data_IF_132189848537
#
_entry.id   IF_132189848537
#
_cell.length_a   1.000
_cell.length_b   1.000
_cell.length_c   1.000
_cell.angle_alpha   90.00
_cell.angle_beta   90.00
_cell.angle_gamma   90.00
#
_symmetry.space_group_name_H-M   'P 1'
#
loop_
_entity.id
_entity.type
_entity.pdbx_description
1 polymer ?
#
# COMPACT_ATOMS: atom_id res chain seq x y z
N UNK A 1 10.83 -29.04 -28.71
CA UNK A 1 11.54 -28.66 -27.12
C UNK A 1 10.72 -28.05 -25.93
N UNK A 2 10.20 -28.58 -24.63
CA UNK A 2 10.23 -27.86 -23.66
C UNK A 2 9.69 -26.80 -23.39
N UNK A 3 8.76 -26.85 -22.64
CA UNK A 3 7.67 -26.99 -21.69
C UNK A 3 6.60 -26.20 -21.23
N UNK A 4 5.42 -26.52 -21.34
CA UNK A 4 4.46 -25.66 -20.81
C UNK A 4 3.75 -26.36 -19.21
N UNK A 5 3.64 -26.12 -18.03
CA UNK A 5 3.16 -26.35 -16.90
C UNK A 5 1.87 -25.75 -16.26
N UNK A 6 1.09 -26.42 -16.81
CA UNK A 6 -0.23 -26.04 -15.72
C UNK A 6 -0.95 -26.12 -14.86
N UNK A 7 -0.89 -25.79 -13.47
CA UNK A 7 -1.03 -26.26 -11.86
C UNK A 7 -2.48 -25.89 -11.47
N UNK A 8 -2.97 -27.18 -11.54
CA UNK A 8 -4.66 -27.79 -11.16
C UNK A 8 -4.58 -27.69 -9.81
N UNK A 9 -5.74 -26.74 -9.27
CA UNK A 9 -6.17 -28.01 -8.10
C UNK A 9 -5.70 -28.98 -6.59
N UNK A 10 -5.54 -28.42 -5.98
CA UNK A 10 -5.75 -29.50 -4.59
C UNK A 10 -6.98 -29.45 -4.09
N UNK A 11 -7.75 -29.90 -4.02
CA UNK A 11 -8.83 -30.08 -2.62
C UNK A 11 -9.20 -31.72 -2.85
N UNK A 12 -8.88 -32.38 -1.86
CA UNK A 12 -9.18 -33.47 -1.56
C UNK A 12 -10.89 -33.78 -1.04
N UNK A 13 -11.74 -34.74 -1.90
CA UNK A 13 -13.16 -35.35 -1.30
C UNK A 13 -12.57 -36.79 -1.01
N UNK A 14 -13.13 -36.89 0.13
CA UNK A 14 -13.07 -38.37 0.47
C UNK A 14 -13.01 -38.34 2.14
N UNK A 15 -14.47 -38.80 2.14
CA UNK A 15 -14.46 -39.24 3.52
C UNK A 15 -14.83 -41.18 3.76
N UNK A 16 -13.98 -41.48 4.60
CA UNK A 16 -14.19 -43.15 4.52
C UNK A 16 -13.70 -43.51 5.91
N UNK A 17 -14.77 -44.13 6.85
CA UNK A 17 -14.39 -44.50 8.29
C UNK A 17 -13.07 -45.53 8.11
N UNK A 18 -12.96 -45.66 9.17
CA UNK A 18 -11.73 -46.77 9.24
C UNK A 18 -11.11 -46.98 10.36
N UNK A 19 -11.58 -47.39 11.69
CA UNK A 19 -10.98 -48.17 13.09
C UNK A 19 -9.25 -47.33 13.26
N UNK A 20 -9.23 -46.66 14.32
CA UNK A 20 -7.99 -46.38 15.29
C UNK A 20 -7.20 -47.84 15.75
N UNK A 21 -5.82 -47.51 15.62
CA UNK A 21 -4.78 -47.95 16.49
C UNK A 21 -3.45 -47.19 16.43
N UNK A 22 -3.14 -47.70 17.55
CA UNK A 22 -2.04 -46.22 18.33
C UNK A 22 -0.81 -46.44 18.06
N UNK A 23 -0.36 -45.41 17.68
CA UNK A 23 0.85 -45.13 17.03
C UNK A 23 2.29 -45.03 18.61
N UNK A 24 2.94 -45.69 18.90
CA UNK A 24 4.20 -45.45 20.01
C UNK A 24 4.52 -44.09 19.32
N UNK A 25 5.04 -43.87 20.71
CA UNK A 25 5.84 -42.69 20.40
C UNK A 25 7.62 -42.94 19.97
N UNK A 26 7.78 -42.29 18.78
CA UNK A 26 9.42 -42.09 18.45
C UNK A 26 9.54 -41.02 18.69
N UNK A 27 10.36 -40.60 19.94
CA UNK A 27 11.00 -39.54 20.74
C UNK A 27 11.99 -39.01 19.69
N UNK A 28 11.92 -37.89 18.65
CA UNK A 28 12.69 -37.33 17.76
C UNK A 28 12.83 -36.27 18.03
N UNK A 29 14.47 -35.98 18.63
CA UNK A 29 14.56 -34.97 19.20
C UNK A 29 14.62 -33.51 17.82
N UNK A 30 13.39 -33.02 17.81
CA UNK A 30 13.31 -31.42 17.40
C UNK A 30 14.20 -30.58 18.48
N UNK A 31 15.17 -30.39 17.81
CA UNK A 31 15.84 -29.12 18.18
C UNK A 31 15.00 -28.18 18.05
N UNK A 32 14.32 -28.02 19.51
CA UNK A 32 13.49 -26.27 19.73
C UNK A 32 14.58 -24.82 19.19
N UNK A 33 14.92 -24.92 18.03
CA UNK A 33 15.20 -23.75 17.59
C UNK A 33 14.21 -22.68 17.79
N UNK A 34 13.72 -22.08 18.91
CA UNK A 34 12.70 -21.31 18.95
C UNK A 34 13.32 -20.11 18.81
N UNK A 35 13.21 -19.76 17.21
CA UNK A 35 13.46 -18.34 16.66
C UNK A 35 12.63 -17.42 17.44
N UNK A 36 13.26 -16.86 18.52
CA UNK A 36 13.09 -16.05 19.07
C UNK A 36 13.27 -14.72 17.82
N UNK A 37 12.47 -14.49 16.83
CA UNK A 37 12.58 -13.32 15.63
C UNK A 37 12.48 -12.24 16.62
N UNK A 38 13.00 -11.75 16.69
CA UNK A 38 13.40 -10.53 17.82
C UNK A 38 12.44 -9.58 16.85
N UNK A 39 11.57 -8.41 17.34
CA UNK A 39 10.56 -7.48 16.56
C UNK A 39 11.36 -6.77 15.75
N UNK A 40 11.80 -7.29 14.61
CA UNK A 40 12.43 -6.07 13.64
C UNK A 40 11.76 -5.29 13.44
N UNK A 41 12.35 -4.05 13.07
CA UNK A 41 11.45 -3.39 12.75
C UNK A 41 11.36 -3.30 11.13
N UNK A 42 10.65 -2.72 10.24
CA UNK A 42 10.37 -3.01 9.20
C UNK A 42 11.41 -1.83 8.40
N UNK A 43 12.20 -2.28 7.26
CA UNK A 43 13.08 -1.31 6.51
C UNK A 43 12.44 -0.56 5.53
N UNK A 44 11.73 0.44 6.48
CA UNK A 44 11.40 1.35 5.19
C UNK A 44 11.98 1.60 3.95
N UNK A 45 13.05 1.77 3.86
CA UNK A 45 14.16 1.88 2.49
C UNK A 45 13.54 0.57 1.63
N UNK A 46 13.76 -0.64 2.22
CA UNK A 46 13.30 -1.56 1.57
C UNK A 46 11.65 -1.13 0.36
N UNK A 47 11.62 -1.30 1.25
CA UNK A 47 9.92 -0.88 1.56
C UNK A 47 9.13 0.05 0.38
N UNK A 48 10.22 1.30 0.44
CA UNK A 48 9.62 2.28 0.38
C UNK A 48 9.02 2.68 -1.77
N UNK A 49 8.01 3.39 -1.95
CA UNK A 49 7.61 3.27 -3.17
C UNK A 49 8.69 3.75 -5.03
N UNK A 50 8.83 2.98 -4.89
CA UNK A 50 9.74 2.70 -6.45
C UNK A 50 8.80 3.50 -7.22
N UNK A 51 9.45 4.60 -8.68
CA UNK A 51 9.08 5.25 -9.78
C UNK A 51 9.06 4.21 -10.69
N UNK A 52 8.16 4.13 -11.67
CA UNK A 52 8.14 3.10 -12.46
C UNK A 52 6.65 1.80 -11.92
N UNK A 53 6.80 1.93 -10.61
CA UNK A 53 5.76 0.86 -10.34
C UNK A 53 4.61 1.54 -9.89
N UNK A 54 3.66 0.26 -10.25
CA UNK A 54 2.20 0.29 -8.82
C UNK A 54 2.25 -0.55 -7.86
N UNK A 55 1.98 -0.24 -6.36
CA UNK A 55 1.94 -0.84 -5.42
C UNK A 55 0.97 -0.50 -4.99
N UNK A 56 0.30 -1.95 -4.68
CA UNK A 56 -1.21 -2.14 -3.60
C UNK A 56 -0.98 -2.06 -2.21
N UNK A 57 -1.62 -1.22 -1.39
CA UNK A 57 -1.51 -1.33 -0.11
C UNK A 57 -2.95 -1.69 0.24
N UNK A 58 -2.57 -3.44 0.57
CA UNK A 58 -3.79 -3.96 1.63
C UNK A 58 -4.23 -3.87 3.20
N UNK A 59 -5.06 -3.62 3.49
CA UNK A 59 -4.93 -3.87 4.82
C UNK A 59 -6.73 -3.75 5.43
N UNK A 60 -6.83 -4.00 6.92
CA UNK A 60 -7.87 -4.05 7.55
C UNK A 60 -8.68 -2.76 7.13
N UNK A 61 -10.23 -2.97 7.92
CA UNK A 61 -11.25 -1.64 7.46
C UNK A 61 -11.86 -1.73 6.28
N UNK A 62 -12.67 -0.83 6.30
CA UNK A 62 -13.48 -0.27 5.11
C UNK A 62 -12.59 0.40 4.11
N UNK A 63 -12.55 -0.05 3.04
CA UNK A 63 -11.77 0.36 1.70
C UNK A 63 -10.21 0.91 2.33
N UNK A 64 -9.35 -0.22 2.83
CA UNK A 64 -7.98 -0.29 3.22
C UNK A 64 -8.14 1.16 4.56
N UNK A 65 -8.60 1.65 5.26
CA UNK A 65 -8.67 2.23 6.19
C UNK A 65 -7.16 2.54 6.75
N UNK A 66 -6.93 1.26 7.36
CA UNK A 66 -5.62 1.12 8.21
C UNK A 66 -4.28 1.31 7.35
N UNK A 67 -4.57 1.51 6.07
CA UNK A 67 -3.26 1.28 5.16
C UNK A 67 -2.87 2.78 4.97
N UNK A 68 -4.24 3.86 5.19
CA UNK A 68 -3.36 5.43 4.87
C UNK A 68 -2.36 5.99 5.27
N UNK A 69 -2.08 5.70 6.66
CA UNK A 69 -1.56 5.96 7.56
C UNK A 69 0.35 6.21 6.66
N UNK A 70 0.30 5.31 5.60
CA UNK A 70 1.88 4.65 5.60
C UNK A 70 1.66 5.20 4.30
N UNK A 71 0.79 5.90 3.35
CA UNK A 71 0.65 6.47 1.86
C UNK A 71 0.40 7.80 2.87
N UNK A 72 0.59 8.33 3.94
CA UNK A 72 0.51 9.64 4.26
C UNK A 72 1.68 9.78 4.78
N UNK A 73 2.33 9.08 5.53
CA UNK A 73 3.99 9.24 6.07
C UNK A 73 4.82 9.22 4.40
N UNK A 74 4.71 8.51 3.56
CA UNK A 74 5.16 9.02 1.99
C UNK A 74 5.00 10.01 1.28
N UNK A 75 3.65 10.47 1.42
CA UNK A 75 3.21 11.79 1.13
C UNK A 75 3.84 13.08 1.50
N UNK A 76 4.10 13.06 2.61
CA UNK A 76 4.99 13.69 3.67
C UNK A 76 6.10 13.93 3.38
N UNK A 77 6.84 12.78 3.36
CA UNK A 77 8.34 12.28 2.86
C UNK A 77 8.66 13.28 1.48
N UNK A 78 7.75 13.10 0.48
CA UNK A 78 7.89 13.67 -0.81
C UNK A 78 7.68 15.34 -0.44
N UNK A 79 6.57 15.64 -0.07
CA UNK A 79 6.07 16.89 -0.04
C UNK A 79 7.57 17.66 0.74
N UNK A 80 8.25 17.03 1.87
CA UNK A 80 9.48 18.14 2.43
C UNK A 80 10.65 18.05 1.57
N UNK A 81 10.63 16.98 0.40
CA UNK A 81 11.73 17.42 -0.48
C UNK A 81 10.98 18.58 -1.58
N UNK A 82 10.52 19.27 -1.03
CA UNK A 82 9.87 19.96 -2.48
C UNK A 82 8.95 19.57 -3.57
N UNK A 83 8.38 18.09 -3.25
CA UNK A 83 8.26 17.32 -4.66
C UNK A 83 6.71 17.44 -4.29
N UNK A 84 5.75 17.31 -5.48
CA UNK A 84 4.68 17.53 -6.10
C UNK A 84 3.78 16.20 -5.35
N UNK A 85 2.94 15.77 -4.74
CA UNK A 85 1.94 14.50 -4.66
C UNK A 85 0.32 14.52 -5.16
N UNK A 86 0.09 13.64 -5.94
CA UNK A 86 -1.37 13.50 -6.41
C UNK A 86 -2.25 12.86 -5.90
N UNK A 87 -3.07 13.19 -5.05
CA UNK A 87 -3.48 12.53 -4.35
C UNK A 87 -5.83 12.42 -4.99
N UNK A 88 -5.80 10.98 -5.26
CA UNK A 88 -7.04 10.44 -5.88
C UNK A 88 -7.63 9.56 -5.06
N UNK A 89 -8.75 10.81 -4.57
CA UNK A 89 -9.65 10.62 -3.72
C UNK A 89 -11.02 9.35 -3.87
N UNK A 90 -10.91 8.32 -3.85
CA UNK A 90 -11.77 7.16 -4.64
C UNK A 90 -13.06 6.78 -3.41
N UNK A 91 -13.22 7.40 -2.05
CA UNK A 91 -13.69 7.20 -1.15
C UNK A 91 -14.56 8.58 -1.07
N UNK A 92 -13.73 9.78 -1.59
CA UNK A 92 -14.27 11.23 -0.51
C UNK A 92 -13.95 10.72 0.88
N UNK A 93 -13.22 10.72 1.30
CA UNK A 93 -13.07 10.74 2.64
C UNK A 93 -11.11 11.42 2.74
N UNK A 94 -10.52 11.97 1.96
CA UNK A 94 -9.43 12.58 2.00
C UNK A 94 -10.04 13.58 3.27
N UNK A 95 -8.53 13.87 4.66
CA UNK A 95 -8.81 14.90 5.35
C UNK A 95 -7.27 15.60 5.32
N UNK A 96 -6.96 16.44 5.09
CA UNK A 96 -5.71 17.21 5.45
C UNK A 96 -4.94 17.42 6.41
N UNK A 97 -5.49 17.49 7.45
CA UNK A 97 -5.40 17.52 9.20
C UNK A 97 -4.68 16.12 9.45
N UNK A 98 -5.20 14.92 8.29
CA UNK A 98 -4.53 13.89 8.97
C UNK A 98 -2.96 13.35 7.95
N UNK A 99 -2.87 14.26 7.19
CA UNK A 99 -1.45 14.52 6.45
C UNK A 99 -0.45 15.49 7.70
N UNK A 100 -1.30 16.76 7.76
CA UNK A 100 -0.77 17.48 8.82
C UNK A 100 -0.01 17.31 9.82
N UNK A 101 -0.82 16.30 10.50
CA UNK A 101 -0.55 15.22 11.52
C UNK A 101 0.58 14.50 11.63
N UNK A 102 1.13 14.10 10.56
CA UNK A 102 2.50 12.95 9.72
C UNK A 102 3.68 13.97 9.58
N UNK A 103 3.19 15.64 9.54
CA UNK A 103 4.88 16.07 9.58
C UNK A 103 5.43 16.28 10.59
N UNK A 104 6.87 16.49 10.61
CA UNK A 104 7.63 16.30 12.14
C UNK A 104 7.54 17.27 12.80
N UNK A 105 7.49 16.99 14.21
CA UNK A 105 6.92 17.86 15.21
C UNK A 105 8.09 19.08 15.11
N UNK A 106 7.45 20.58 14.80
CA UNK A 106 8.84 21.63 14.55
C UNK A 106 8.39 22.23 13.32
N UNK A 107 8.15 21.65 12.53
CA UNK A 107 8.46 21.56 10.83
C UNK A 107 7.46 23.12 10.76
N UNK A 108 7.48 24.46 10.83
CA UNK A 108 7.06 25.53 10.42
C UNK A 108 6.19 25.80 9.11
N UNK A 109 7.15 25.61 8.28
CA UNK A 109 6.30 25.34 7.08
C UNK A 109 5.78 23.89 6.73
N UNK A 110 5.02 23.24 7.65
CA UNK A 110 4.07 22.73 7.64
C UNK A 110 2.63 22.48 6.90
N UNK A 111 1.90 23.96 6.76
CA UNK A 111 1.42 24.40 5.88
C UNK A 111 1.53 24.39 4.24
N UNK A 112 3.25 25.39 4.78
CA UNK A 112 2.98 25.38 2.78
C UNK A 112 3.90 24.43 2.13
N UNK A 113 3.87 23.43 2.63
CA UNK A 113 4.29 22.06 1.90
C UNK A 113 3.21 20.88 1.20
N UNK A 114 1.53 21.80 2.16
CA UNK A 114 0.40 20.93 1.12
C UNK A 114 0.04 22.32 -0.06
N UNK A 115 0.76 23.33 -0.36
CA UNK A 115 0.48 23.88 -1.87
C UNK A 115 0.94 22.87 -3.00
N UNK A 116 2.04 21.84 -2.88
CA UNK A 116 2.28 20.68 -3.36
C UNK A 116 1.44 19.56 -3.36
N UNK A 117 0.51 19.41 -2.75
CA UNK A 117 -0.60 18.33 -2.78
C UNK A 117 -1.71 18.97 -3.14
N UNK A 118 -1.85 18.09 -4.11
CA UNK A 118 -2.93 17.86 -5.05
C UNK A 118 -3.91 16.75 -5.39
N UNK A 119 -5.12 17.58 -4.96
CA UNK A 119 -6.49 16.24 -4.31
C UNK A 119 -7.44 16.33 -5.86
N UNK A 120 -7.62 15.36 -6.33
CA UNK A 120 -8.74 15.26 -7.33
C UNK A 120 -10.11 14.27 -6.52
N UNK A 121 -11.04 14.40 -6.29
CA UNK A 121 -11.78 13.88 -5.06
C UNK A 121 -13.34 13.88 -6.49
N UNK A 122 -13.71 12.05 -6.78
CA UNK A 122 -14.71 11.36 -7.12
C UNK A 122 -15.82 11.46 -6.18
N UNK A 123 -16.86 11.60 -6.92
CA UNK A 123 -18.39 11.09 -5.79
C UNK A 123 -18.80 10.21 -6.55
N UNK A 124 -18.63 9.87 -7.74
CA UNK A 124 -19.15 8.55 -8.27
C UNK A 124 -17.87 7.96 -8.94
N UNK A 125 -18.04 6.49 -9.91
CA UNK A 125 -16.74 5.58 -10.39
C UNK A 125 -16.59 6.64 -11.67
N UNK A 126 -17.59 7.23 -12.55
CA UNK A 126 -16.97 7.68 -13.70
C UNK A 126 -16.19 8.79 -13.49
N UNK A 127 -16.68 10.13 -12.14
CA UNK A 127 -15.74 11.28 -12.09
C UNK A 127 -14.31 10.54 -11.52
N UNK A 128 -14.46 9.31 -11.23
CA UNK A 128 -13.01 8.65 -10.46
C UNK A 128 -12.23 8.20 -11.78
N UNK A 129 -12.97 7.77 -12.87
CA UNK A 129 -12.48 7.59 -14.11
C UNK A 129 -11.56 8.58 -15.22
N UNK A 130 -12.62 9.87 -14.79
CA UNK A 130 -11.96 11.33 -15.74
C UNK A 130 -10.93 11.61 -14.70
N UNK A 131 -10.62 11.76 -13.50
CA UNK A 131 -9.80 11.89 -12.91
C UNK A 131 -8.28 11.39 -12.83
N UNK A 132 -8.42 10.10 -13.19
CA UNK A 132 -7.92 9.37 -13.67
C UNK A 132 -6.95 8.99 -15.04
N UNK A 133 -7.80 9.69 -15.64
CA UNK A 133 -7.52 10.03 -17.45
C UNK A 133 -6.97 11.14 -17.40
N UNK A 134 -6.80 12.04 -16.73
CA UNK A 134 -6.35 13.18 -16.90
C UNK A 134 -4.77 13.12 -16.22
N UNK A 135 -4.77 11.83 -15.18
CA UNK A 135 -3.74 11.95 -14.47
C UNK A 135 -2.45 12.23 -15.04
N UNK A 136 -2.19 11.85 -16.31
CA UNK A 136 -1.09 11.57 -16.57
C UNK A 136 -0.24 13.23 -17.79
N UNK A 137 -1.34 13.62 -17.86
CA UNK A 137 -0.86 15.13 -18.36
C UNK A 137 -0.78 16.14 -16.97
N UNK A 138 -1.63 15.69 -15.66
CA UNK A 138 -1.00 16.63 -14.47
C UNK A 138 0.45 16.41 -14.03
N UNK A 139 0.32 14.87 -13.80
CA UNK A 139 1.70 14.01 -13.19
C UNK A 139 2.84 15.28 -13.95
N UNK A 140 2.82 15.37 -15.49
CA UNK A 140 3.40 15.80 -16.38
C UNK A 140 4.21 17.44 -15.89
N UNK A 141 3.15 18.13 -15.86
CA UNK A 141 3.18 19.24 -15.69
C UNK A 141 3.94 19.80 -14.22
N UNK A 142 3.03 18.93 -13.04
CA UNK A 142 3.69 19.16 -11.64
C UNK A 142 5.14 18.30 -11.90
N UNK A 143 5.36 17.62 -12.02
CA UNK A 143 6.59 16.16 -12.16
C UNK A 143 6.33 15.91 -11.26
N UNK A 144 5.29 15.50 -10.33
CA UNK A 144 5.29 15.02 -9.35
C UNK A 144 5.59 13.67 -9.23
N UNK A 145 6.64 12.63 -7.88
CA UNK A 145 7.09 11.48 -8.27
C UNK A 145 5.84 10.45 -7.67
N UNK A 146 4.83 10.80 -7.22
CA UNK A 146 4.10 10.33 -6.12
C UNK A 146 2.81 10.29 -7.03
N UNK A 147 1.49 9.75 -6.99
CA UNK A 147 0.71 9.21 -6.71
C UNK A 147 -0.38 8.36 -6.05
N UNK A 148 -1.29 8.69 -5.20
CA UNK A 148 -1.72 8.03 -4.20
C UNK A 148 -3.42 7.77 -4.91
N UNK A 149 -3.91 6.84 -4.87
CA UNK A 149 -4.91 6.49 -5.47
C UNK A 149 -5.76 5.60 -3.92
N UNK A 150 -6.65 6.43 -3.38
CA UNK A 150 -7.46 6.42 -2.56
C UNK A 150 -8.43 5.44 -1.99
N UNK A 151 -8.82 4.36 -2.28
CA UNK A 151 -9.61 3.39 -2.01
C UNK A 151 -10.75 3.39 -2.91
N UNK A 152 -10.44 2.84 -4.70
CA UNK A 152 -10.58 3.16 -5.80
C UNK A 152 -11.72 2.14 -5.91
N UNK A 153 -11.81 1.32 -5.08
CA UNK A 153 -13.21 0.31 -5.21
C UNK A 153 -14.06 0.46 -4.61
N UNK A 154 -14.15 1.61 -3.75
CA UNK A 154 -15.35 2.06 -2.92
C UNK A 154 -16.03 2.52 -4.02
N UNK A 155 -16.11 3.58 -4.93
CA UNK A 155 -17.12 3.61 -6.08
C UNK A 155 -17.23 2.81 -7.12
N UNK A 156 -16.82 1.60 -7.40
CA UNK A 156 -17.26 0.46 -8.05
C UNK A 156 -17.48 -0.61 -7.30
N UNK A 157 -17.79 -0.05 -5.96
CA UNK A 157 -18.98 -1.18 -5.66
C UNK A 157 -20.10 -0.87 -4.96
N UNK A 158 -20.33 0.66 -5.58
CA UNK A 158 -21.86 1.24 -5.44
C UNK A 158 -22.72 0.65 -6.25
N UNK A 159 -24.04 -0.04 -5.59
CA UNK A 159 -24.99 -0.72 -5.89
C UNK A 159 -25.73 -0.02 -7.35
N UNK A 160 -25.41 1.29 -7.56
CA UNK A 160 -26.17 1.65 -8.84
C UNK A 160 -25.39 1.44 -10.32
N UNK A 161 -23.78 1.21 -9.86
CA UNK A 161 -23.09 0.49 -10.74
C UNK A 161 -23.14 -0.66 -11.05
N UNK A 162 -23.00 -1.28 -12.34
CA UNK A 162 -23.40 -2.35 -13.18
C UNK A 162 -22.00 -3.05 -12.86
N UNK A 163 -22.43 -4.95 -12.73
CA UNK A 163 -21.10 -5.69 -12.77
C UNK A 163 -19.81 -5.45 -13.82
N UNK A 164 -20.57 -5.10 -14.88
CA UNK A 164 -19.68 -5.56 -15.96
C UNK A 164 -19.06 -3.76 -16.14
N UNK A 165 -20.02 -3.04 -16.01
CA UNK A 165 -19.45 -1.52 -16.00
C UNK A 165 -18.64 -1.49 -14.39
N UNK A 166 -18.66 -1.41 -14.04
CA UNK A 166 -17.26 -1.73 -12.43
C UNK A 166 -16.23 -2.28 -13.02
N UNK A 167 -16.05 -3.63 -13.92
CA UNK A 167 -14.94 -4.31 -14.02
C UNK A 167 -14.61 -3.72 -15.92
N UNK A 168 -15.01 -3.09 -16.17
CA UNK A 168 -14.88 -2.27 -17.40
C UNK A 168 -13.73 -1.04 -17.22
N UNK A 169 -14.74 -0.07 -16.27
CA UNK A 169 -14.10 0.97 -15.78
C UNK A 169 -12.93 0.57 -14.33
N UNK A 170 -13.15 -0.16 -13.70
CA UNK A 170 -11.65 -0.82 -13.05
C UNK A 170 -10.65 -0.73 -14.08
N UNK A 171 -10.86 -1.67 -15.26
CA UNK A 171 -9.86 -1.91 -16.02
C UNK A 171 -8.73 -0.98 -16.66
N UNK A 172 -9.86 0.18 -17.40
CA UNK A 172 -9.71 0.99 -17.99
C UNK A 172 -8.72 2.34 -16.96
N UNK A 173 -9.06 1.98 -15.93
CA UNK A 173 -8.36 3.06 -14.28
C UNK A 173 -7.15 2.49 -13.92
N UNK A 174 -6.63 1.03 -14.04
CA UNK A 174 -5.43 0.49 -14.13
C UNK A 174 -4.14 0.43 -15.48
N UNK A 175 -5.09 0.64 -16.48
CA UNK A 175 -4.32 0.89 -17.86
C UNK A 175 -4.03 1.73 -17.73
N UNK A 176 -4.76 3.28 -17.56
CA UNK A 176 -4.48 4.54 -17.16
C UNK A 176 -3.47 5.06 -15.96
N UNK A 177 -3.59 4.23 -14.97
CA UNK A 177 -2.38 4.31 -14.15
C UNK A 177 -1.08 3.05 -14.01
N UNK A 178 -1.24 2.49 -15.19
CA UNK A 178 -0.26 1.57 -15.38
C UNK A 178 1.21 2.51 -16.58
N UNK A 179 0.22 3.42 -17.56
CA UNK A 179 0.74 4.27 -18.32
C UNK A 179 1.56 5.67 -17.45
N UNK A 180 0.61 5.86 -16.50
CA UNK A 180 1.26 7.14 -15.30
C UNK A 180 2.54 6.40 -14.99
N UNK A 181 2.67 5.51 -14.55
CA UNK A 181 3.62 4.83 -13.77
C UNK A 181 5.00 4.76 -14.51
N UNK A 182 4.53 3.64 -15.81
CA UNK A 182 6.14 3.61 -16.80
C UNK A 182 6.42 4.77 -17.32
N UNK A 183 5.30 5.77 -18.21
CA UNK A 183 5.80 6.53 -18.83
C UNK A 183 6.52 7.62 -18.38
N UNK A 184 5.92 8.48 -17.01
CA UNK A 184 6.07 9.29 -16.58
C UNK A 184 7.16 9.14 -15.14
N UNK A 185 7.46 7.96 -15.12
CA UNK A 185 8.71 7.53 -14.03
C UNK A 185 8.21 7.93 -12.47
N UNK A 186 6.78 7.43 -12.18
CA UNK A 186 5.91 7.76 -11.21
C UNK A 186 5.74 6.85 -10.09
N UNK A 187 5.67 6.52 -9.12
CA UNK A 187 5.25 5.63 -8.07
C UNK A 187 3.71 5.81 -7.80
N UNK A 188 3.14 4.86 -8.26
CA UNK A 188 1.81 4.57 -7.96
C UNK A 188 1.20 4.21 -6.51
N UNK A 189 0.23 4.26 -5.96
CA UNK A 189 0.08 3.74 -4.49
C UNK A 189 -1.18 3.38 -4.55
N UNK A 190 -1.84 2.19 -4.54
CA UNK A 190 -3.64 2.10 -4.49
C UNK A 190 -3.76 1.55 -3.30
N UNK A 191 -4.73 1.81 -2.68
CA UNK A 191 -4.88 1.77 -1.33
C UNK A 191 -6.24 0.30 -1.15
N UNK A 192 -6.51 -0.76 -1.30
CA UNK A 192 -7.37 -1.46 -0.85
C UNK A 192 -7.72 -1.89 0.35
N UNK A 193 -8.59 -2.78 0.10
CA UNK A 193 -8.95 -3.33 1.52
C UNK A 193 -8.35 -4.85 1.62
N UNK A 194 -8.18 -5.64 2.44
CA UNK A 194 -7.41 -6.83 2.15
C UNK A 194 -8.73 -8.04 2.57
N UNK A 195 -9.61 -8.45 2.95
CA UNK A 195 -10.83 -9.08 2.98
C UNK A 195 -11.98 -8.93 1.85
N UNK A 196 -11.66 -9.51 0.74
CA UNK A 196 -13.23 -9.81 0.07
C UNK A 196 -14.63 -9.44 0.64
N UNK A 197 -15.77 -8.37 0.56
CA UNK A 197 -16.52 -8.71 1.00
C UNK A 197 -17.70 -9.28 -0.10
N UNK A 198 -17.65 -9.49 -1.57
CA UNK A 198 -18.45 -10.39 -1.98
C UNK A 198 -17.55 -10.92 -3.10
N UNK A 199 -18.19 -11.54 -4.19
CA UNK A 199 -17.66 -12.26 -5.57
C UNK A 199 -17.21 -10.79 -6.88
N UNK A 200 -18.26 -9.94 -6.47
CA UNK A 200 -17.37 -8.76 -7.35
C UNK A 200 -16.66 -8.17 -6.71
N UNK A 201 -16.08 -8.06 -5.14
CA UNK A 201 -15.01 -7.42 -3.83
C UNK A 201 -13.85 -8.01 -4.45
N UNK A 202 -14.39 -9.50 -4.57
CA UNK A 202 -12.87 -10.39 -5.02
C UNK A 202 -12.37 -9.75 -6.17
N UNK A 203 -13.37 -9.89 -7.47
CA UNK A 203 -12.72 -10.02 -8.65
C UNK A 203 -12.09 -8.72 -8.76
N UNK A 204 -12.47 -7.36 -8.46
CA UNK A 204 -11.95 -6.04 -8.35
C UNK A 204 -10.84 -6.03 -7.59
N UNK A 205 -10.41 -6.57 -6.55
CA UNK A 205 -9.12 -7.18 -5.79
C UNK A 205 -8.08 -7.69 -6.83
N UNK A 206 -8.23 -9.00 -7.14
CA UNK A 206 -7.54 -9.41 -8.37
C UNK A 206 -7.46 -8.85 -9.22
N UNK A 207 -7.89 -7.96 -10.03
CA UNK A 207 -7.46 -6.92 -10.79
C UNK A 207 -6.55 -6.25 -10.45
N UNK A 208 -6.47 -5.50 -9.28
CA UNK A 208 -5.36 -4.43 -8.43
C UNK A 208 -4.34 -5.49 -8.55
N UNK A 209 -4.58 -6.67 -8.05
CA UNK A 209 -3.25 -7.65 -7.99
C UNK A 209 -2.93 -7.56 -8.88
N UNK A 210 -2.98 -8.00 -9.69
CA UNK A 210 -2.47 -8.30 -10.83
C UNK A 210 -1.53 -7.44 -11.59
N UNK A 211 -2.01 -6.19 -11.39
CA UNK A 211 -1.74 -4.90 -12.04
C UNK A 211 -0.26 -4.23 -10.98
N UNK A 212 -0.37 -4.66 -10.06
CA UNK A 212 0.84 -4.20 -8.51
C UNK A 212 1.73 -5.15 -8.79
N UNK A 213 2.97 -4.41 -9.04
CA UNK A 213 4.54 -5.12 -8.92
C UNK A 213 5.11 -5.48 -7.75
N UNK A 214 4.58 -4.46 -7.09
CA UNK A 214 4.56 -4.14 -5.38
C UNK A 214 3.39 -4.31 -4.76
N UNK A 215 3.62 -4.97 -3.68
CA UNK A 215 2.19 -5.14 -2.54
C UNK A 215 3.00 -5.47 -1.01
N UNK A 216 2.54 -3.79 -0.55
CA UNK A 216 2.52 -3.61 1.63
C UNK A 216 1.27 -4.46 1.64
N UNK A 217 1.16 -5.37 2.25
CA UNK A 217 0.11 -6.38 3.25
C UNK A 217 0.00 -6.53 4.83
N UNK A 218 -0.93 -5.95 5.40
CA UNK A 218 -1.36 -5.61 6.73
C UNK A 218 -2.05 -6.82 7.21
N UNK A 219 -1.12 -7.77 8.19
CA UNK A 219 -1.58 -8.92 8.67
C UNK A 219 -2.07 -8.51 10.63
N UNK A 220 -2.34 -9.37 11.17
CA UNK A 220 -2.49 -9.28 12.10
C UNK A 220 -1.42 -10.76 13.51
N UNK A 221 -0.64 -10.30 14.04
CA UNK A 221 0.18 -11.41 14.43
C UNK A 221 -0.31 -11.62 16.37
N UNK A 222 -0.27 -12.77 16.87
CA UNK A 222 -0.67 -12.41 18.41
C UNK A 222 -2.21 -12.82 18.58
N UNK A 223 -2.79 -12.76 19.91
CA UNK A 223 -4.06 -13.07 20.41
C UNK A 223 -4.31 -11.60 21.15
N UNK A 224 -5.55 -11.70 21.47
CA UNK A 224 -5.88 -10.53 22.90
C UNK A 224 -5.16 -9.31 22.49
N UNK A 225 -4.64 -8.82 23.83
CA UNK A 225 -4.26 -7.28 24.13
C UNK A 225 -2.85 -7.80 23.73
N UNK A 226 -2.12 -8.42 23.40
CA UNK A 226 -0.68 -9.02 22.74
C UNK A 226 -0.43 -8.95 21.04
N UNK A 227 -2.20 -8.95 20.25
CA UNK A 227 -2.39 -8.62 18.91
C UNK A 227 -1.08 -7.23 18.31
N UNK A 228 -0.58 -7.54 17.65
CA UNK A 228 0.24 -6.41 16.92
C UNK A 228 -0.10 -6.69 15.18
N UNK A 229 0.11 -4.98 14.96
CA UNK A 229 -0.03 -5.20 13.01
C UNK A 229 1.05 -5.18 12.38
N UNK A 230 1.70 -5.83 11.85
CA UNK A 230 2.72 -6.36 10.47
C UNK A 230 2.45 -6.28 9.48
N UNK A 231 3.47 -5.84 8.57
CA UNK A 231 3.32 -5.52 7.45
C UNK A 231 4.08 -6.46 6.53
N UNK A 232 3.62 -6.97 5.56
CA UNK A 232 4.87 -7.95 4.54
C UNK A 232 5.01 -7.42 3.03
N UNK A 233 6.11 -6.99 2.65
CA UNK A 233 6.21 -6.30 1.11
C UNK A 233 6.73 -6.97 0.61
N UNK A 234 5.86 -7.47 -0.80
CA UNK A 234 5.96 -8.31 -1.95
C UNK A 234 6.90 -7.47 -3.15
N UNK A 235 7.68 -7.49 -3.59
CA UNK A 235 8.30 -9.23 -3.79
C UNK A 235 9.45 -8.72 -3.03
N UNK A 236 10.18 -8.20 -2.06
CA UNK A 236 11.33 -8.21 -1.43
C UNK A 236 11.06 -9.08 -0.02
N UNK A 237 9.74 -9.55 0.24
CA UNK A 237 9.86 -10.48 1.21
C UNK A 237 10.20 -10.05 2.68
N UNK A 238 10.42 -8.42 2.67
CA UNK A 238 10.77 -7.95 3.99
C UNK A 238 9.09 -7.89 4.72
N UNK A 239 9.56 -8.36 6.20
CA UNK A 239 8.67 -8.09 6.89
C UNK A 239 8.60 -7.73 8.62
N UNK A 240 7.64 -6.59 9.17
CA UNK A 240 8.05 -6.61 10.31
C UNK A 240 7.00 -5.64 11.07
N UNK A 241 6.96 -4.58 11.93
CA UNK A 241 5.99 -3.76 12.59
C UNK A 241 6.51 -2.63 11.97
N UNK A 242 5.82 -1.82 11.27
CA UNK A 242 5.92 -0.29 10.88
C UNK A 242 7.23 -0.18 12.05
N UNK A 243 7.82 0.95 11.95
CA UNK A 243 8.57 1.96 13.08
C UNK A 243 7.70 2.67 13.77
N UNK A 244 7.80 2.45 15.29
CA UNK A 244 6.60 3.24 16.03
C UNK A 244 7.89 4.45 16.17
N UNK A 245 9.06 4.65 16.35
CA UNK A 245 9.99 5.48 16.64
C UNK A 245 10.15 6.46 15.64
N UNK A 246 9.46 7.97 16.36
CA UNK A 246 9.27 8.87 15.15
C UNK A 246 11.08 9.43 14.86
N UNK A 247 12.07 8.92 15.40
CA UNK A 247 13.29 9.34 14.81
C UNK A 247 13.60 8.47 13.64
N UNK A 248 13.05 7.01 13.59
CA UNK A 248 13.65 6.32 12.39
C UNK A 248 12.86 6.77 11.28
N UNK A 249 11.29 7.56 11.53
CA UNK A 249 10.44 7.71 9.97
C UNK A 249 11.15 9.59 9.75
N UNK A 250 11.87 9.71 10.62
CA UNK A 250 12.22 11.46 10.51
C UNK A 250 13.53 10.81 9.34
N UNK A 251 13.99 9.85 9.57
CA UNK A 251 15.32 9.58 8.70
C UNK A 251 15.10 9.67 7.34
N UNK A 252 13.52 8.94 7.02
CA UNK A 252 13.20 8.77 5.80
C UNK A 252 12.02 9.85 5.26
N UNK A 253 11.61 10.79 6.42
CA UNK A 253 10.92 11.92 5.95
C UNK A 253 11.45 13.04 5.50
N UNK A 254 13.43 13.26 6.21
CA UNK A 254 14.27 14.22 5.82
C UNK A 254 14.59 14.68 4.54
N UNK A 255 15.13 15.24 3.84
CA UNK A 255 15.79 14.91 2.63
C UNK A 255 17.53 15.06 3.15
N UNK A 256 17.96 14.07 2.04
CA UNK A 256 19.16 13.75 2.48
C UNK A 256 20.30 15.02 2.81
N UNK A 257 19.88 16.35 1.76
CA UNK A 257 20.75 18.11 1.75
C UNK A 257 19.81 18.88 2.63
N UNK A 258 19.35 18.42 4.04
CA UNK A 258 19.61 19.36 5.33
C UNK A 258 20.54 18.62 5.84
N UNK A 259 21.78 18.46 5.96
CA UNK A 259 22.90 18.84 6.51
C UNK A 259 23.86 19.82 6.46
N UNK A 260 23.14 21.36 6.29
CA UNK A 260 24.00 22.18 6.68
C UNK A 260 24.44 22.75 7.84
N UNK A 261 25.44 22.48 7.66
CA UNK A 261 26.45 22.17 9.13
C UNK A 261 26.44 23.76 10.22
N UNK A 262 25.80 23.58 11.43
CA UNK A 262 26.10 24.73 12.04
C UNK A 262 27.49 24.30 12.85
N UNK A 263 28.45 24.84 11.86
CA UNK A 263 29.81 24.78 12.45
C UNK A 263 29.82 26.70 12.46
N UNK A 264 29.45 27.29 12.56
CA UNK A 264 30.30 28.68 13.21
C UNK A 264 31.02 29.07 14.77
N UNK A 265 31.70 28.00 14.81
CA UNK A 265 32.69 28.72 15.79
C UNK A 265 33.71 29.94 15.05
N UNK A 266 33.41 30.81 15.62
CA UNK A 266 34.35 31.93 15.08
C UNK A 266 34.19 33.19 16.73
N UNK A 267 35.14 32.60 17.09
CA UNK A 267 35.90 34.01 18.14
C UNK A 267 35.21 34.54 19.01
#
# INVERSE_FOLDING_TARGET
MTSSIRLHSLFPQGWGEGKRAPFTTFRGMATNASIQQFERPLDISVIAPKRGHIYQLRGHGYAGRTMRKYAETWAVSTLLRGECVHWIDGASRMNPTRILRRFPRGEAAARDHLHRLYVGRGFTVHQLATLVERLEREVSITAAPLVIVDAPLAMHLDRQVGDHEARCLMRQLLQHLQSVAVLNNVAVLIITEHTPMSKRHKHLLMMVERKSSHQLIEYVRGQGRNARRWLSHEPSGSSGQWPQNQNVLRRYIRPKHQVVGSNDGSS
#
